data_IF_879135286444
#
_entry.id   IF_879135286444
#
_cell.length_a   1.000
_cell.length_b   1.000
_cell.length_c   1.000
_cell.angle_alpha   90.00
_cell.angle_beta   90.00
_cell.angle_gamma   90.00
#
_symmetry.space_group_name_H-M   'P 1'
#
loop_
_entity.id
_entity.type
_entity.pdbx_description
1 polymer ?
#
# COMPACT_ATOMS: atom_id res chain seq x y z
N UNK A 1 12.20 6.23 -13.61
CA UNK A 1 11.20 4.78 -13.01
C UNK A 1 10.32 4.83 -13.29
N UNK A 2 9.00 4.85 -14.93
CA UNK A 2 7.94 5.00 -15.02
C UNK A 2 6.88 3.81 -14.65
N UNK A 3 6.71 4.15 -12.94
CA UNK A 3 5.75 3.48 -12.16
C UNK A 3 4.76 4.11 -12.62
N UNK A 4 4.14 3.51 -13.73
CA UNK A 4 2.87 3.55 -14.62
C UNK A 4 1.75 2.95 -13.11
N UNK A 5 1.07 4.26 -12.72
CA UNK A 5 0.15 3.80 -11.55
C UNK A 5 -0.92 3.57 -12.57
N UNK A 6 -1.92 2.39 -12.11
CA UNK A 6 -3.44 2.08 -12.79
C UNK A 6 -4.34 2.29 -11.35
N UNK A 7 -5.31 2.18 -11.65
CA UNK A 7 -6.32 2.14 -10.91
C UNK A 7 -6.67 0.79 -9.93
N UNK A 8 -6.50 0.60 -8.83
CA UNK A 8 -6.76 -0.16 -8.14
C UNK A 8 -8.22 -1.37 -7.76
N UNK A 9 -8.55 -2.30 -8.84
CA UNK A 9 -9.78 -2.48 -8.55
C UNK A 9 -10.45 -4.02 -7.69
N UNK A 10 -11.48 -4.04 -7.52
CA UNK A 10 -11.34 -5.84 -6.48
C UNK A 10 -11.10 -7.03 -6.76
N UNK A 11 -10.35 -6.85 -8.39
CA UNK A 11 -9.99 -8.07 -8.85
C UNK A 11 -8.36 -8.29 -8.72
N UNK A 12 -7.51 -7.58 -8.51
CA UNK A 12 -6.45 -7.02 -8.20
C UNK A 12 -6.38 -7.57 -6.94
N UNK A 13 -7.17 -7.55 -5.60
CA UNK A 13 -7.05 -7.84 -4.14
C UNK A 13 -7.74 -9.64 -4.18
N UNK A 14 -8.26 -10.15 -5.31
CA UNK A 14 -8.93 -11.51 -5.19
C UNK A 14 -7.94 -12.40 -4.93
N UNK A 15 -6.54 -12.50 -4.46
CA UNK A 15 -5.63 -13.52 -3.93
C UNK A 15 -5.90 -13.69 -2.63
N UNK A 16 -6.39 -12.26 -2.15
CA UNK A 16 -5.83 -11.84 -0.51
C UNK A 16 -7.02 -12.68 0.04
N UNK A 17 -6.22 -13.43 1.00
CA UNK A 17 -7.30 -14.77 2.03
C UNK A 17 -6.88 -13.62 3.58
N UNK A 18 -7.93 -13.39 4.30
CA UNK A 18 -9.72 -13.51 3.60
C UNK A 18 -9.84 -12.51 2.70
N UNK A 19 -11.07 -12.25 1.55
CA UNK A 19 -10.88 -11.50 1.05
C UNK A 19 -11.20 -9.80 2.39
N UNK A 20 -10.59 -8.86 1.19
CA UNK A 20 -10.28 -7.19 1.66
C UNK A 20 -11.56 -6.73 0.47
N UNK A 21 -11.97 -5.93 1.21
CA UNK A 21 -13.27 -4.71 0.86
C UNK A 21 -12.45 -3.30 0.30
N UNK A 22 -12.39 -2.33 -0.95
CA UNK A 22 -11.34 -1.84 -1.22
C UNK A 22 -11.98 -0.13 -0.50
N UNK A 23 -13.00 -0.74 0.09
CA UNK A 23 -13.63 0.39 1.26
C UNK A 23 -12.72 0.10 2.51
N UNK A 24 -12.68 -1.26 2.76
CA UNK A 24 -11.42 -1.14 4.05
C UNK A 24 -10.15 -0.71 4.00
N UNK A 25 -9.49 -0.70 2.65
CA UNK A 25 -8.31 -0.29 2.49
C UNK A 25 -8.71 1.35 2.31
N UNK A 26 -9.43 2.14 1.89
CA UNK A 26 -10.01 3.66 1.41
C UNK A 26 -10.02 3.57 3.05
N UNK A 27 -11.08 3.45 3.94
CA UNK A 27 -11.32 3.76 5.19
C UNK A 27 -9.55 4.09 6.54
N UNK A 28 -8.88 3.04 5.68
CA UNK A 28 -7.24 3.83 6.52
C UNK A 28 -6.84 4.63 5.83
N UNK A 29 -7.12 4.73 4.77
CA UNK A 29 -6.36 6.08 4.41
C UNK A 29 -6.77 6.80 4.37
N UNK A 30 -7.88 7.26 4.96
CA UNK A 30 -8.90 8.43 5.61
C UNK A 30 -8.28 8.79 6.65
N UNK A 31 -8.46 7.13 7.47
CA UNK A 31 -8.29 7.90 9.19
C UNK A 31 -6.60 8.03 9.49
N UNK A 32 -5.69 8.13 8.96
CA UNK A 32 -4.48 8.07 8.99
C UNK A 32 -4.06 9.29 8.42
N UNK A 33 -4.87 10.00 7.20
CA UNK A 33 -4.60 10.86 6.73
C UNK A 33 -3.50 10.40 5.77
N UNK A 34 -3.25 9.79 4.93
CA UNK A 34 -2.16 8.86 4.66
C UNK A 34 -2.57 9.26 2.34
N UNK A 35 -1.34 10.10 1.89
CA UNK A 35 -1.26 10.35 0.68
C UNK A 35 -1.02 8.85 -0.04
N UNK A 36 0.09 7.96 0.11
CA UNK A 36 0.93 6.75 -0.53
C UNK A 36 1.61 6.48 0.69
N UNK A 37 1.69 4.69 0.13
CA UNK A 37 2.64 3.76 1.17
C UNK A 37 3.16 3.26 -0.20
N UNK A 38 4.99 3.70 -0.27
CA UNK A 38 5.46 2.57 -0.81
C UNK A 38 5.97 1.06 -0.40
N UNK A 39 6.61 0.43 -1.11
CA UNK A 39 6.91 -0.78 -0.74
C UNK A 39 8.41 -0.88 -1.51
N UNK A 40 9.53 -0.89 -0.58
CA UNK A 40 11.01 -1.08 -1.47
C UNK A 40 11.17 -2.81 -1.80
N UNK A 41 10.41 -4.00 -1.12
CA UNK A 41 11.05 -5.21 -0.94
C UNK A 41 11.24 -4.79 0.45
N UNK A 42 11.45 -6.47 1.05
CA UNK A 42 11.83 -7.27 2.04
C UNK A 42 11.71 -6.59 3.40
N UNK A 43 10.42 -5.85 3.46
CA UNK A 43 9.14 -5.51 4.00
C UNK A 43 9.86 -4.26 5.14
N UNK A 44 10.26 -3.09 4.14
CA UNK A 44 10.68 -1.97 4.07
C UNK A 44 9.73 -0.85 3.02
N UNK A 45 8.81 -0.04 4.28
CA UNK A 45 7.70 0.72 4.15
C UNK A 45 8.30 2.05 4.52
N UNK A 46 7.62 3.14 3.40
CA UNK A 46 7.22 4.53 3.44
C UNK A 46 6.23 5.15 3.41
N UNK A 47 5.79 5.62 4.34
CA UNK A 47 4.26 6.22 4.66
C UNK A 47 4.40 7.77 4.32
N UNK A 48 3.80 7.74 3.51
CA UNK A 48 3.49 9.82 3.35
C UNK A 48 1.90 10.13 3.88
N UNK A 49 2.45 11.03 4.66
CA UNK A 49 0.67 11.83 4.64
C UNK A 49 0.44 12.98 3.83
N UNK A 50 -0.89 13.31 3.64
CA UNK A 50 -1.27 14.43 3.10
C UNK A 50 -0.38 15.58 2.95
N UNK A 51 -0.09 16.19 4.15
CA UNK A 51 0.93 16.91 4.19
C UNK A 51 2.26 17.10 3.75
N UNK A 52 2.44 15.93 2.88
CA UNK A 52 3.93 15.27 2.99
C UNK A 52 4.85 14.87 3.55
N UNK A 53 4.74 14.86 5.02
CA UNK A 53 5.27 14.33 5.86
C UNK A 53 5.20 13.00 5.85
N UNK A 54 6.61 12.31 6.61
CA UNK A 54 6.56 10.66 6.52
C UNK A 54 5.66 10.71 7.70
N UNK A 55 4.82 9.73 7.92
CA UNK A 55 4.23 8.71 9.20
C UNK A 55 5.33 7.74 9.72
N UNK A 56 5.17 8.34 10.63
CA UNK A 56 6.70 6.70 11.56
C UNK A 56 5.58 6.63 12.74
N UNK A 57 5.89 5.26 13.41
CA UNK A 57 5.94 4.47 14.72
C UNK A 57 5.88 5.74 16.05
N UNK A 58 5.26 5.81 16.68
CA UNK A 58 5.30 6.39 18.04
C UNK A 58 7.20 6.34 18.57
N UNK A 59 7.13 5.34 18.05
CA UNK A 59 8.38 4.46 19.10
C UNK A 59 9.50 3.93 17.95
N UNK A 60 10.63 4.34 17.86
CA UNK A 60 11.71 3.49 16.76
C UNK A 60 11.69 2.15 16.82
N UNK A 61 11.00 1.24 17.82
CA UNK A 61 11.16 -0.25 17.90
C UNK A 61 9.11 -0.56 17.61
N UNK A 62 8.95 0.46 17.77
CA UNK A 62 7.00 0.08 17.54
C UNK A 62 6.75 -0.41 15.90
N UNK A 63 5.56 -0.62 15.95
CA UNK A 63 5.03 -0.81 14.56
C UNK A 63 3.76 0.07 14.32
N UNK A 64 3.75 -0.01 13.06
CA UNK A 64 2.38 1.25 12.73
C UNK A 64 1.12 0.49 13.31
N UNK A 65 0.31 1.80 13.52
CA UNK A 65 -1.12 1.05 13.43
C UNK A 65 -1.57 -0.40 12.38
N UNK A 66 -2.87 -1.27 13.41
CA UNK A 66 -2.86 -2.00 12.81
C UNK A 66 -3.41 -2.08 11.49
N UNK A 67 -4.19 -0.79 11.17
CA UNK A 67 -5.32 -0.50 9.97
C UNK A 67 -4.02 -0.47 8.91
N UNK A 68 -2.71 0.05 9.01
CA UNK A 68 -1.59 0.56 7.95
C UNK A 68 -0.90 -1.42 8.21
N UNK A 69 -0.49 -1.88 8.99
CA UNK A 69 0.33 -3.42 9.02
C UNK A 69 -0.38 -3.99 8.03
N UNK A 70 -1.86 -3.92 8.17
CA UNK A 70 -2.77 -4.83 7.33
C UNK A 70 -2.75 -4.31 5.83
N UNK A 71 -2.45 -3.41 5.62
CA UNK A 71 -1.71 -2.89 4.22
C UNK A 71 -0.80 -3.42 3.20
N UNK A 72 0.44 -3.49 4.50
CA UNK A 72 1.63 -3.70 3.97
C UNK A 72 1.61 -5.11 3.77
N UNK A 73 0.88 -6.26 4.33
CA UNK A 73 0.77 -7.55 4.28
C UNK A 73 -0.27 -7.76 2.52
N UNK A 74 -1.36 -7.02 2.62
CA UNK A 74 -2.09 -6.81 1.13
C UNK A 74 -0.83 -6.29 0.13
N UNK A 75 -0.16 -5.24 0.25
CA UNK A 75 1.06 -4.97 -0.56
C UNK A 75 1.89 -6.21 -1.37
N UNK A 76 2.56 -6.60 0.39
CA UNK A 76 3.32 -8.07 -0.17
C UNK A 76 2.97 -9.01 -0.59
N UNK A 77 1.77 -9.48 -0.24
CA UNK A 77 1.22 -10.75 -1.06
C UNK A 77 0.59 -10.09 -2.53
N UNK A 78 0.08 -8.97 -2.75
CA UNK A 78 -0.35 -8.83 -4.26
C UNK A 78 0.58 -8.20 -5.19
N UNK A 79 2.00 -8.32 -4.02
CA UNK A 79 3.41 -7.69 -5.08
C UNK A 79 3.07 -6.23 -5.61
N UNK A 80 2.22 -5.39 -4.53
CA UNK A 80 2.10 -4.40 -5.09
C UNK A 80 3.44 -2.95 -4.23
N UNK A 81 4.03 -2.48 -5.27
CA UNK A 81 5.21 -1.84 -4.99
C UNK A 81 4.66 -0.25 -4.50
N UNK A 82 3.66 0.28 -4.97
CA UNK A 82 3.31 1.35 -4.77
C UNK A 82 1.81 1.35 -4.26
N UNK A 83 1.11 1.64 -2.98
CA UNK A 83 -0.66 2.17 -3.07
C UNK A 83 -0.91 3.94 -2.64
N UNK A 84 -1.61 4.87 -3.98
CA UNK A 84 -1.96 5.60 -3.72
C UNK A 84 -3.39 6.51 -3.37
N UNK A 85 -3.97 7.00 -2.81
CA UNK A 85 -5.14 7.47 -2.37
C UNK A 85 -5.19 8.85 -3.35
N UNK A 86 -5.96 9.23 -3.87
CA UNK A 86 -6.20 10.35 -4.66
C UNK A 86 -7.48 10.83 -5.26
N UNK A 87 -8.16 11.62 -5.83
CA UNK A 87 -9.54 11.99 -6.13
C UNK A 87 -10.36 10.49 -5.94
N UNK A 88 -10.52 10.57 -4.89
CA UNK A 88 -11.39 9.42 -4.08
C UNK A 88 -11.46 7.91 -4.87
N UNK A 89 -10.04 7.67 -5.70
CA UNK A 89 -9.47 5.99 -6.04
C UNK A 89 -8.31 5.86 -5.39
N UNK A 90 -8.34 4.75 -5.61
CA UNK A 90 -6.98 3.66 -5.09
C UNK A 90 -6.04 3.59 -6.39
N UNK A 91 -4.84 4.29 -6.65
CA UNK A 91 -4.05 3.44 -7.30
C UNK A 91 -3.11 3.26 -6.95
N UNK A 92 -2.65 2.05 -7.56
CA UNK A 92 -1.11 1.03 -7.38
C UNK A 92 0.07 1.20 -8.32
N UNK A 93 0.81 0.39 -8.14
CA UNK A 93 2.02 0.19 -9.09
C UNK A 93 2.59 -1.63 -8.02
N UNK A 94 2.90 -2.38 -9.34
CA UNK A 94 3.24 -3.40 -9.16
C UNK A 94 5.27 -3.97 -9.13
N UNK A 95 5.49 -4.42 -8.20
CA UNK A 95 6.88 -5.08 -8.80
C UNK A 95 7.11 -5.41 -10.26
N UNK A 96 7.92 -5.07 -10.65
CA UNK A 96 8.47 -5.68 -12.01
C UNK A 96 8.30 -6.92 -11.35
N UNK A 97 8.17 -8.23 -12.85
CA UNK A 97 8.59 -9.03 -13.15
C UNK A 97 9.49 -9.38 -13.61
N UNK A 98 10.97 -9.32 -13.34
CA UNK A 98 12.06 -9.79 -14.15
C UNK A 98 11.64 -11.29 -14.72
N UNK A 99 11.52 -11.49 -16.16
CA UNK A 99 11.39 -12.70 -16.51
C UNK A 99 12.33 -13.97 -16.84
N UNK A 100 13.33 -12.80 -15.77
CA UNK A 100 15.06 -13.99 -15.88
C UNK A 100 14.47 -15.25 -13.98
N UNK A 101 13.57 -14.97 -13.30
CA UNK A 101 13.29 -15.50 -12.22
C UNK A 101 11.96 -16.40 -12.25
N UNK A 102 11.44 -17.12 -13.45
CA UNK A 102 11.00 -18.04 -13.97
C UNK A 102 11.64 -19.35 -14.42
#
# INVERSE_FOLDING_TARGET
MDNTLTELTERDLEHFTPPVLMQDIIAVFIAYDISFIRNFSSDLYYVEMVDGEPLVPLNPMGSYPPGIEKLFDIMTRERISMLSYRDEKLWCSYFLINSEDL
#
